data_IF_832611343461
#
_entry.id   IF_832611343461
#
_cell.length_a   1.000
_cell.length_b   1.000
_cell.length_c   1.000
_cell.angle_alpha   90.00
_cell.angle_beta   90.00
_cell.angle_gamma   90.00
#
_symmetry.space_group_name_H-M   'P 1'
#
loop_
_entity.id
_entity.type
_entity.pdbx_description
1 polymer ?
#
# COMPACT_ATOMS: atom_id res chain seq x y z
N UNK A 1 5.30 -9.56 21.66
CA UNK A 1 4.20 -9.95 20.34
C UNK A 1 3.78 -11.32 20.78
N UNK A 2 2.24 -11.64 20.58
CA UNK A 2 1.73 -13.21 21.11
C UNK A 2 1.22 -13.11 20.09
N UNK A 3 1.42 -14.66 19.14
CA UNK A 3 -0.40 -15.02 18.23
C UNK A 3 -0.87 -15.37 19.29
N UNK A 4 -2.45 -15.17 18.96
CA UNK A 4 -3.57 -15.45 19.46
C UNK A 4 -4.29 -15.76 18.26
N UNK A 5 -5.07 -17.53 18.56
CA UNK A 5 -5.74 -18.38 17.74
C UNK A 5 -7.02 -17.72 17.66
N UNK A 6 -7.78 -17.60 16.71
CA UNK A 6 -9.01 -17.41 16.28
C UNK A 6 -10.38 -17.99 17.29
N UNK A 7 -10.01 -19.24 17.86
CA UNK A 7 -10.88 -20.36 19.01
C UNK A 7 -10.96 -19.54 20.00
N UNK A 8 -9.14 -19.16 20.59
CA UNK A 8 -9.32 -18.56 21.96
C UNK A 8 -9.83 -16.63 21.85
N UNK A 9 -9.55 -16.02 20.53
CA UNK A 9 -10.26 -15.06 21.05
C UNK A 9 -11.95 -15.18 20.68
N UNK A 10 -12.36 -16.21 19.94
CA UNK A 10 -13.32 -16.43 20.08
C UNK A 10 -14.09 -16.36 21.36
N UNK A 11 -13.78 -17.08 22.28
CA UNK A 11 -14.26 -17.00 24.06
C UNK A 11 -13.84 -16.15 24.78
N UNK A 12 -13.38 -15.09 24.29
CA UNK A 12 -12.55 -13.75 24.99
C UNK A 12 -13.12 -12.47 24.57
N UNK A 13 -13.79 -11.78 25.67
CA UNK A 13 -14.93 -10.97 24.92
C UNK A 13 -13.77 -9.66 24.96
N UNK A 14 -12.75 -9.76 25.54
CA UNK A 14 -11.71 -8.30 25.39
C UNK A 14 -11.12 -8.30 24.17
N UNK A 15 -10.86 -9.55 23.47
CA UNK A 15 -10.37 -9.80 22.98
C UNK A 15 -11.28 -9.49 20.88
N UNK A 16 -12.18 -9.79 21.30
CA UNK A 16 -13.01 -10.66 19.81
C UNK A 16 -13.50 -8.81 19.82
N UNK A 17 -14.04 -7.81 20.54
CA UNK A 17 -14.80 -6.77 20.51
C UNK A 17 -13.36 -5.87 19.67
N UNK A 18 -12.42 -5.96 19.73
CA UNK A 18 -11.22 -5.71 18.66
C UNK A 18 -11.57 -5.79 17.55
N UNK A 19 -11.87 -6.59 16.98
CA UNK A 19 -12.18 -6.76 15.53
C UNK A 19 -13.53 -5.97 14.81
N UNK A 20 -13.95 -5.42 15.70
CA UNK A 20 -14.77 -4.32 15.58
C UNK A 20 -14.67 -3.04 15.75
N UNK A 21 -14.51 -2.37 15.08
CA UNK A 21 -13.90 -0.98 14.70
C UNK A 21 -15.02 0.36 14.18
N UNK A 22 -14.71 1.41 14.41
CA UNK A 22 -14.95 2.19 16.04
C UNK A 22 -15.80 1.86 17.19
N UNK A 23 -16.85 1.52 16.47
CA UNK A 23 -17.61 0.52 17.53
C UNK A 23 -17.97 -0.86 17.85
N UNK A 24 -17.85 -0.94 19.11
CA UNK A 24 -17.66 -2.56 19.93
C UNK A 24 -18.96 -3.09 19.98
N UNK A 25 -19.01 -4.16 18.97
CA UNK A 25 -20.28 -5.19 18.33
C UNK A 25 -19.82 -6.32 18.48
N UNK A 26 -20.91 -7.24 19.34
CA UNK A 26 -19.99 -8.51 19.36
C UNK A 26 -20.79 -9.39 18.06
N UNK A 27 -21.87 -8.81 17.40
CA UNK A 27 -22.36 -9.91 16.39
C UNK A 27 -21.52 -9.44 15.33
N UNK A 28 -20.98 -7.76 15.23
CA UNK A 28 -19.98 -7.73 14.14
C UNK A 28 -18.84 -8.02 13.95
N UNK A 29 -18.04 -8.16 15.62
CA UNK A 29 -16.74 -8.92 15.53
C UNK A 29 -16.61 -10.42 15.35
N UNK A 30 -17.79 -11.06 15.52
CA UNK A 30 -18.28 -12.17 15.48
C UNK A 30 -18.18 -12.79 13.85
N UNK A 31 -19.09 -12.15 12.98
CA UNK A 31 -18.84 -12.20 11.50
C UNK A 31 -17.45 -11.72 10.93
N UNK A 32 -16.76 -11.04 11.82
CA UNK A 32 -15.53 -10.50 11.19
C UNK A 32 -14.34 -12.01 10.83
N UNK A 33 -14.72 -12.82 12.34
CA UNK A 33 -14.11 -14.12 13.00
C UNK A 33 -14.33 -14.78 12.01
N UNK A 34 -15.15 -14.85 11.91
CA UNK A 34 -16.04 -16.34 10.60
C UNK A 34 -15.62 -15.93 9.68
N UNK A 35 -15.58 -14.71 8.99
CA UNK A 35 -15.06 -14.27 7.75
C UNK A 35 -13.26 -14.78 7.55
N UNK A 36 -12.89 -14.08 8.39
CA UNK A 36 -11.30 -14.57 8.58
C UNK A 36 -11.23 -16.41 8.65
N UNK A 37 -11.52 -16.72 9.70
CA UNK A 37 -11.57 -18.04 9.19
C UNK A 37 -11.94 -18.76 8.12
N UNK A 38 -12.76 -18.14 7.48
CA UNK A 38 -13.50 -18.79 6.08
C UNK A 38 -11.86 -18.37 4.71
N UNK A 39 -11.19 -17.19 5.33
CA UNK A 39 -10.40 -17.26 4.16
C UNK A 39 -8.76 -17.81 5.05
N UNK A 40 -8.81 -18.98 5.81
CA UNK A 40 -7.77 -19.48 6.48
C UNK A 40 -6.64 -18.92 7.12
N UNK A 41 -7.18 -17.83 7.80
CA UNK A 41 -6.47 -16.86 8.93
C UNK A 41 -6.30 -17.81 10.16
N UNK A 42 -5.42 -18.52 10.68
CA UNK A 42 -4.98 -19.22 12.18
C UNK A 42 -5.62 -17.92 13.35
N UNK A 43 -4.34 -17.02 13.48
CA UNK A 43 -4.72 -16.20 14.21
C UNK A 43 -4.06 -14.90 13.71
N UNK A 44 -4.32 -13.94 15.35
CA UNK A 44 -3.87 -12.16 15.40
C UNK A 44 -2.77 -12.40 15.90
N UNK A 45 -1.90 -11.43 15.89
CA UNK A 45 -0.90 -10.88 16.89
C UNK A 45 -1.60 -9.43 17.71
N UNK A 46 -1.04 -9.99 19.02
CA UNK A 46 -1.19 -8.71 20.16
C UNK A 46 -0.17 -8.61 20.49
N UNK A 47 0.03 -7.25 21.56
CA UNK A 47 0.70 -6.47 22.03
C UNK A 47 0.67 -6.37 23.26
N UNK A 48 0.80 -6.20 24.58
CA UNK A 48 0.57 -5.88 25.35
C UNK A 48 0.67 -4.25 25.93
N UNK A 49 0.07 -3.74 25.99
CA UNK A 49 -0.35 -2.01 25.66
C UNK A 49 -1.31 -1.65 27.19
N UNK A 50 -0.21 -0.81 28.35
CA UNK A 50 -1.29 -0.26 29.49
C UNK A 50 -1.57 -1.57 30.08
N UNK A 51 -1.08 -2.89 30.32
CA UNK A 51 -1.93 -3.81 30.94
C UNK A 51 -2.89 -4.67 30.57
N UNK A 52 -2.84 -4.58 29.04
CA UNK A 52 -3.84 -5.33 28.61
C UNK A 52 -3.70 -5.29 27.23
N UNK A 53 -4.02 -7.22 26.63
CA UNK A 53 -3.94 -7.52 25.05
C UNK A 53 -4.30 -6.46 24.28
N UNK A 54 -3.72 -5.75 23.62
CA UNK A 54 -4.23 -4.98 21.98
C UNK A 54 -4.10 -6.04 20.66
N UNK A 55 -4.58 -5.42 19.79
CA UNK A 55 -4.10 -6.28 18.52
C UNK A 55 -2.85 -5.43 17.52
N UNK A 56 -2.03 -6.05 17.18
CA UNK A 56 -1.16 -5.51 16.55
C UNK A 56 -1.09 -4.86 14.89
N UNK A 57 -1.62 -3.51 15.34
CA UNK A 57 -2.58 -2.80 14.23
C UNK A 57 -1.53 -2.27 13.70
N UNK A 58 -1.33 -2.99 11.97
CA UNK A 58 -0.56 -1.99 11.27
C UNK A 58 -0.74 -0.69 10.68
N UNK A 59 -2.71 -0.03 10.38
CA UNK A 59 -3.02 0.90 10.29
C UNK A 59 -4.27 1.00 10.71
N UNK A 60 -4.77 2.67 10.91
CA UNK A 60 -5.85 2.50 10.92
C UNK A 60 -6.61 3.56 9.86
N UNK A 61 -7.29 3.51 8.94
CA UNK A 61 -7.89 4.30 7.42
C UNK A 61 -9.26 4.15 8.20
N UNK A 62 -10.02 5.17 6.80
CA UNK A 62 -11.32 5.60 6.54
C UNK A 62 -12.16 4.59 6.89
N UNK A 63 -11.86 3.58 6.38
CA UNK A 63 -12.44 2.06 5.49
C UNK A 63 -11.62 1.09 5.96
N UNK A 64 -11.03 1.16 6.66
CA UNK A 64 -10.81 -0.50 7.17
C UNK A 64 -10.01 -0.40 8.42
N UNK A 65 -9.50 -1.34 9.17
CA UNK A 65 -8.53 -1.49 10.32
C UNK A 65 -7.65 -2.54 9.86
N UNK A 66 -6.34 -2.34 10.20
CA UNK A 66 -5.60 -3.35 8.70
C UNK A 66 -4.35 -3.73 10.76
N UNK A 67 -4.64 -5.19 11.14
CA UNK A 67 -3.63 -6.02 11.76
C UNK A 67 -2.71 -6.88 11.43
N UNK A 68 -1.85 -7.27 12.18
CA UNK A 68 -1.08 -8.18 11.68
C UNK A 68 -1.60 -9.38 11.88
N UNK A 69 -1.47 -10.82 11.43
CA UNK A 69 -2.08 -11.95 11.43
C UNK A 69 -1.05 -13.33 10.83
N UNK A 70 -1.70 -14.18 10.90
CA UNK A 70 -1.36 -15.68 10.35
C UNK A 70 -2.24 -16.54 9.52
N UNK A 71 -1.61 -16.86 8.03
CA UNK A 71 -2.77 -17.60 7.10
C UNK A 71 -1.63 -18.39 6.97
N UNK A 72 -1.93 -20.02 6.14
CA UNK A 72 -0.99 -20.68 5.83
C UNK A 72 0.67 -21.09 6.90
N UNK A 73 0.59 -20.54 7.89
CA UNK A 73 2.02 -20.38 8.77
C UNK A 73 2.75 -18.98 8.43
N UNK A 74 2.31 -18.28 7.62
CA UNK A 74 3.42 -17.07 7.19
C UNK A 74 2.84 -15.56 7.86
N UNK A 75 2.86 -14.81 8.31
CA UNK A 75 2.55 -13.23 8.60
C UNK A 75 1.84 -12.71 7.39
N UNK A 76 0.44 -12.31 7.86
CA UNK A 76 -0.10 -11.17 6.80
C UNK A 76 -0.78 -10.30 7.25
N UNK A 77 -1.41 -8.80 6.41
CA UNK A 77 -1.68 -7.94 6.92
C UNK A 77 -3.29 -7.99 6.39
N UNK A 78 -3.87 -7.92 7.46
CA UNK A 78 -5.53 -8.45 7.63
C UNK A 78 -6.00 -6.88 7.77
N UNK A 79 -6.38 -6.79 6.78
CA UNK A 79 -7.57 -5.42 6.45
C UNK A 79 -8.86 -6.02 7.06
N UNK A 80 -9.81 -5.65 8.09
CA UNK A 80 -11.34 -5.26 8.43
C UNK A 80 -12.19 -3.89 7.77
N UNK A 81 -12.98 -4.14 7.22
CA UNK A 81 -13.88 -3.33 7.01
C UNK A 81 -14.52 -2.54 8.75
N UNK A 82 -14.10 -1.36 8.48
CA UNK A 82 -15.12 -0.70 9.70
C UNK A 82 -16.28 -0.62 9.54
N UNK A 83 -16.94 -0.83 10.83
CA UNK A 83 -18.33 -0.61 11.36
C UNK A 83 -19.28 0.78 10.69
N UNK A 84 -18.25 1.90 10.80
CA UNK A 84 -18.92 3.12 9.89
C UNK A 84 -18.08 3.56 8.41
N UNK A 85 -17.57 2.10 8.18
CA UNK A 85 -17.42 2.61 6.64
C UNK A 85 -18.43 3.35 5.99
N UNK A 86 -18.15 4.25 4.67
CA UNK A 86 -19.19 4.43 3.64
C UNK A 86 -19.13 3.55 2.50
N UNK A 87 -18.37 2.18 2.28
CA UNK A 87 -18.51 1.23 1.29
C UNK A 87 -19.18 0.04 2.15
N UNK A 88 -19.24 -0.75 1.29
CA UNK A 88 -20.83 -1.70 1.28
C UNK A 88 -19.23 -2.99 1.98
N UNK A 89 -18.05 -3.10 1.14
CA UNK A 89 -17.26 -4.16 1.03
C UNK A 89 -16.24 -4.09 0.53
N UNK A 90 -15.02 -4.67 0.98
CA UNK A 90 -13.59 -4.62 0.97
C UNK A 90 -13.44 -5.68 -0.69
N UNK A 91 -14.29 -6.09 -1.74
CA UNK A 91 -14.61 -6.68 -2.82
C UNK A 91 -13.52 -6.32 -3.70
N UNK A 92 -13.82 -4.65 -3.88
CA UNK A 92 -13.76 -3.73 -4.94
C UNK A 92 -11.94 -3.53 -4.50
N UNK A 93 -11.72 -3.65 -3.45
CA UNK A 93 -10.01 -3.51 -2.70
C UNK A 93 -9.51 -4.69 -3.22
N UNK A 94 -10.35 -5.92 -2.99
CA UNK A 94 -9.63 -7.15 -3.06
C UNK A 94 -9.21 -7.28 -4.86
N UNK A 95 -10.14 -6.96 -5.42
CA UNK A 95 -10.31 -7.22 -7.06
C UNK A 95 -9.19 -5.59 -8.06
N UNK A 96 -9.11 -4.70 -7.26
CA UNK A 96 -8.20 -3.77 -7.76
C UNK A 96 -6.97 -4.52 -6.99
N UNK A 97 -6.12 -4.44 -6.14
CA UNK A 97 -5.03 -5.33 -5.82
C UNK A 97 -4.73 -6.53 -6.79
N UNK A 98 -5.80 -7.48 -6.79
CA UNK A 98 -5.65 -8.80 -7.82
C UNK A 98 -5.36 -8.58 -9.15
N UNK A 99 -6.20 -7.27 -9.83
CA UNK A 99 -5.80 -7.00 -11.24
C UNK A 99 -4.46 -6.33 -10.84
N UNK A 100 -3.62 -5.89 -10.03
CA UNK A 100 -1.99 -5.00 -10.14
C UNK A 100 -1.74 -5.98 -9.91
N UNK A 101 -1.90 -7.07 -8.95
CA UNK A 101 -0.82 -8.12 -8.92
C UNK A 101 -0.08 -8.83 -10.42
N UNK A 102 -1.81 -9.07 -11.33
CA UNK A 102 -1.03 -9.59 -12.57
C UNK A 102 -0.26 -8.94 -13.32
N UNK A 103 -0.01 -7.81 -13.36
CA UNK A 103 0.97 -7.11 -13.58
C UNK A 103 2.65 -6.90 -13.04
N UNK A 104 2.55 -7.64 -11.86
CA UNK A 104 3.54 -7.75 -11.10
C UNK A 104 3.82 -6.12 -9.81
N UNK A 105 2.91 -5.81 -9.48
CA UNK A 105 2.35 -4.51 -9.08
C UNK A 105 1.60 -5.04 -7.42
N UNK A 106 2.12 -4.51 -6.48
CA UNK A 106 1.88 -3.92 -5.08
C UNK A 106 1.75 -5.31 -4.03
N UNK A 107 0.89 -5.77 -2.97
CA UNK A 107 1.32 -7.05 -2.17
C UNK A 107 0.04 -7.75 -2.51
N UNK A 108 0.62 -9.38 -2.51
CA UNK A 108 -0.21 -10.58 -3.18
C UNK A 108 -1.72 -10.67 -1.89
N UNK A 109 -2.68 -10.32 -2.82
CA UNK A 109 -4.04 -11.25 -2.25
C UNK A 109 -3.94 -12.79 -1.79
N UNK A 110 -3.85 -13.02 -0.47
CA UNK A 110 -4.12 -14.02 0.06
C UNK A 110 -5.36 -14.57 0.14
N UNK A 111 -6.61 -13.71 0.53
CA UNK A 111 -8.16 -14.37 0.45
C UNK A 111 -8.28 -13.07 0.68
N UNK A 112 -9.88 -12.99 0.60
CA UNK A 112 -10.69 -11.94 0.92
C UNK A 112 -12.18 -12.52 0.80
N UNK A 113 -13.21 -11.47 1.67
CA UNK A 113 -14.93 -11.88 1.92
C UNK A 113 -15.32 -10.12 1.49
N UNK A 114 -16.76 -10.09 1.82
CA UNK A 114 -16.84 -8.91 1.80
C UNK A 114 -16.23 -8.17 2.98
N UNK A 115 -16.11 -8.29 4.25
CA UNK A 115 -15.79 -7.70 5.54
C UNK A 115 -14.08 -7.87 5.68
N UNK A 116 -13.43 -8.84 5.01
CA UNK A 116 -12.19 -8.87 5.54
C UNK A 116 -11.22 -9.04 3.95
N UNK A 117 -10.10 -8.59 4.16
CA UNK A 117 -8.91 -8.92 3.03
C UNK A 117 -7.83 -9.25 3.33
N UNK A 118 -6.90 -10.44 3.07
CA UNK A 118 -5.65 -10.56 3.78
C UNK A 118 -5.17 -10.42 2.24
N UNK A 119 -3.82 -9.84 2.79
CA UNK A 119 -2.73 -9.18 2.04
C UNK A 119 -1.05 -9.85 2.61
N UNK A 120 -0.67 -10.07 1.67
CA UNK A 120 1.09 -9.77 1.71
C UNK A 120 1.63 -8.89 2.81
N UNK A 121 1.89 -9.62 4.42
CA UNK A 121 2.75 -8.53 5.23
C UNK A 121 3.91 -7.57 4.45
N UNK A 122 3.70 -6.42 3.77
CA UNK A 122 5.17 -5.95 3.53
C UNK A 122 6.02 -5.52 4.29
N UNK A 123 6.78 -6.02 5.03
CA UNK A 123 7.55 -5.18 5.90
C UNK A 123 8.77 -4.06 5.28
N UNK A 124 8.77 -3.25 6.04
CA UNK A 124 9.64 -2.39 5.20
C UNK A 124 9.56 -0.51 6.09
N UNK A 125 10.07 0.16 5.30
CA UNK A 125 9.84 1.51 5.42
C UNK A 125 8.95 2.28 4.56
N UNK A 126 7.94 2.70 5.25
CA UNK A 126 7.50 4.07 4.80
C UNK A 126 8.22 5.04 3.68
N UNK A 127 8.20 5.50 2.58
CA UNK A 127 8.88 5.83 1.43
C UNK A 127 9.36 7.45 1.94
N UNK A 128 8.44 8.28 2.60
CA UNK A 128 8.41 9.67 3.60
C UNK A 128 9.36 9.11 4.20
N UNK A 129 9.97 8.51 5.52
CA UNK A 129 10.53 8.03 5.89
C UNK A 129 11.82 7.80 5.60
N UNK A 130 12.34 6.91 4.43
CA UNK A 130 13.19 6.28 4.17
C UNK A 130 13.92 7.99 3.07
N UNK A 131 12.85 8.51 1.98
CA UNK A 131 13.49 9.67 2.08
C UNK A 131 13.78 10.46 2.81
N UNK A 132 13.55 10.73 4.16
CA UNK A 132 14.22 11.48 4.75
C UNK A 132 15.40 11.19 5.74
N UNK A 133 15.46 9.99 5.91
CA UNK A 133 16.69 9.20 6.35
C UNK A 133 17.72 9.09 5.04
N UNK A 134 17.32 9.78 3.74
CA UNK A 134 18.39 8.89 2.69
C UNK A 134 19.62 10.19 2.50
N UNK A 135 20.86 9.65 3.37
CA UNK A 135 21.77 10.45 2.49
C UNK A 135 21.72 11.23 1.61
N UNK A 136 22.43 12.25 0.91
CA UNK A 136 22.40 12.61 -0.59
C UNK A 136 24.02 12.30 -0.92
N UNK A 137 24.85 11.23 -0.38
CA UNK A 137 25.45 10.29 -1.01
C UNK A 137 24.76 9.42 -1.53
N UNK A 138 23.84 8.98 -1.43
CA UNK A 138 23.47 7.89 -1.21
C UNK A 138 22.32 8.14 -3.14
N UNK A 139 22.78 8.68 -4.12
CA UNK A 139 22.46 9.05 -5.31
C UNK A 139 21.82 7.40 -6.19
N UNK A 140 22.55 6.57 -5.78
CA UNK A 140 22.13 5.30 -6.58
C UNK A 140 20.67 4.92 -6.29
N UNK A 141 20.80 4.59 -4.77
CA UNK A 141 19.72 3.92 -4.06
C UNK A 141 18.32 4.88 -4.37
N UNK A 142 18.67 6.56 -4.30
CA UNK A 142 17.93 7.02 -5.09
C UNK A 142 16.71 6.67 -6.58
N UNK A 143 17.68 6.60 -7.07
CA UNK A 143 17.60 6.58 -8.38
C UNK A 143 16.82 4.81 -8.34
N UNK A 144 17.64 4.02 -7.93
CA UNK A 144 16.61 2.45 -7.68
C UNK A 144 15.41 2.54 -7.44
N UNK A 145 15.26 2.92 -6.25
CA UNK A 145 13.92 3.13 -5.62
C UNK A 145 12.67 3.64 -6.56
N UNK A 146 13.36 5.01 -7.13
CA UNK A 146 11.94 5.83 -8.13
C UNK A 146 11.98 5.20 -9.69
N UNK A 147 12.88 4.27 -10.34
CA UNK A 147 12.97 3.78 -11.28
C UNK A 147 11.98 2.87 -10.89
N UNK A 148 11.99 2.14 -10.21
CA UNK A 148 10.97 0.52 -9.72
C UNK A 148 9.87 1.47 -9.19
N UNK A 149 9.52 2.07 -8.97
CA UNK A 149 8.40 3.36 -8.18
C UNK A 149 8.05 3.99 -9.75
N UNK A 150 8.64 4.41 -10.67
CA UNK A 150 7.90 4.62 -12.20
C UNK A 150 7.80 3.45 -12.91
N UNK A 151 8.02 2.40 -12.79
CA UNK A 151 7.98 0.94 -13.90
C UNK A 151 6.67 0.66 -13.57
N UNK A 152 6.44 0.38 -12.01
CA UNK A 152 5.02 0.02 -11.10
C UNK A 152 3.82 0.80 -11.53
N UNK A 153 4.26 2.31 -11.43
CA UNK A 153 3.37 3.25 -11.88
C UNK A 153 2.98 2.89 -13.66
N UNK A 154 3.53 2.48 -14.10
CA UNK A 154 3.68 2.42 -15.32
C UNK A 154 2.69 1.54 -15.95
N UNK A 155 3.38 0.55 -14.88
CA UNK A 155 2.31 -1.34 -15.22
C UNK A 155 1.06 -0.99 -14.92
N UNK A 156 0.50 -0.59 -13.86
CA UNK A 156 -0.87 0.25 -13.55
C UNK A 156 -1.61 1.44 -14.91
N UNK A 157 -0.71 2.12 -15.03
CA UNK A 157 -1.05 2.90 -16.20
C UNK A 157 -1.72 2.41 -17.38
N UNK A 158 -0.66 1.50 -18.03
CA UNK A 158 -1.34 0.51 -19.06
C UNK A 158 -2.20 -0.54 -19.05
N UNK A 159 -1.85 -1.26 -18.07
CA UNK A 159 -3.24 -2.20 -17.49
C UNK A 159 -4.79 -1.43 -16.97
N UNK A 160 -4.54 0.29 -17.00
CA UNK A 160 -5.86 1.17 -17.56
C UNK A 160 -6.48 1.50 -15.93
N UNK A 161 -5.06 0.69 -14.80
CA UNK A 161 -5.92 1.07 -13.59
C UNK A 161 -5.68 1.92 -12.70
N UNK A 162 -6.31 2.97 -12.20
CA UNK A 162 -5.90 4.32 -11.94
C UNK A 162 -5.63 4.12 -10.46
N UNK A 163 -4.49 4.18 -9.27
CA UNK A 163 -4.47 4.16 -8.13
C UNK A 163 -5.23 4.88 -7.32
N UNK A 164 -5.68 6.18 -7.79
CA UNK A 164 -6.03 7.12 -7.32
C UNK A 164 -5.59 7.98 -6.13
N UNK A 165 -4.41 7.53 -5.44
CA UNK A 165 -3.48 8.25 -4.35
C UNK A 165 -2.15 8.56 -4.22
N UNK A 166 -1.58 8.20 -5.53
CA UNK A 166 -0.10 8.10 -5.36
C UNK A 166 0.02 9.58 -5.82
N UNK A 167 -0.59 10.72 -5.24
CA UNK A 167 -0.35 12.02 -5.43
C UNK A 167 0.15 12.39 -3.84
N UNK A 168 -0.40 11.49 -2.70
CA UNK A 168 -0.15 11.63 -1.52
C UNK A 168 0.66 10.13 -1.05
N UNK A 169 1.91 10.22 -1.84
CA UNK A 169 2.74 9.11 -1.76
C UNK A 169 3.25 8.46 -0.53
N UNK A 170 3.43 9.32 0.55
CA UNK A 170 3.79 9.50 2.20
C UNK A 170 3.35 7.87 2.63
N UNK A 171 2.24 7.30 2.49
CA UNK A 171 1.62 6.15 3.18
C UNK A 171 1.64 4.85 2.30
N UNK A 172 1.44 5.29 0.78
CA UNK A 172 1.28 4.63 -0.12
C UNK A 172 2.12 3.85 -1.10
N UNK A 173 3.47 3.85 -0.43
CA UNK A 173 4.64 2.95 -0.65
C UNK A 173 5.59 2.53 0.27
N UNK A 174 5.50 1.25 0.70
CA UNK A 174 6.86 0.77 1.37
C UNK A 174 7.63 0.86 0.57
N UNK A 175 9.20 0.59 1.19
CA UNK A 175 10.48 0.67 0.57
C UNK A 175 11.20 -0.76 1.64
N UNK A 176 11.55 -1.95 0.47
CA UNK A 176 11.66 -3.11 1.72
C UNK A 176 13.08 -3.29 1.31
N UNK A 177 13.45 -3.82 2.69
CA UNK A 177 15.15 -4.12 2.46
C UNK A 177 15.34 -4.56 1.07
N UNK A 178 16.63 -3.98 0.66
CA UNK A 178 17.14 -4.18 -1.16
C UNK A 178 16.65 -3.11 -1.57
N UNK A 179 15.80 -2.00 -1.35
CA UNK A 179 15.99 -1.14 -2.25
C UNK A 179 14.27 -1.56 -3.43
N UNK A 180 13.53 -1.87 -2.84
CA UNK A 180 12.22 -2.47 -3.66
C UNK A 180 11.45 -2.20 -3.03
N UNK A 181 10.54 -0.76 -3.40
CA UNK A 181 9.25 -0.29 -3.22
C UNK A 181 7.96 -1.45 -3.57
N UNK A 182 7.02 -1.10 -2.68
CA UNK A 182 5.58 -1.63 -3.46
C UNK A 182 4.75 -0.43 -2.84
N UNK A 183 3.64 -0.68 -4.00
CA UNK A 183 2.89 0.55 -4.32
C UNK A 183 1.56 -0.48 -3.21
N UNK A 184 1.02 0.54 -2.23
CA UNK A 184 0.40 -0.30 -1.24
C UNK A 184 -1.14 0.47 -1.33
N UNK A 185 -2.20 -0.33 -1.05
CA UNK A 185 -3.41 0.57 -0.54
C UNK A 185 -4.47 0.91 -1.85
N UNK A 186 -4.75 -0.26 -2.51
CA UNK A 186 -6.27 0.07 -3.70
C UNK A 186 -6.86 0.39 -3.20
N UNK A 187 -7.72 0.56 -2.27
CA UNK A 187 -8.74 0.81 -1.83
C UNK A 187 -9.11 2.32 -3.29
N UNK A 188 -8.51 3.29 -3.30
CA UNK A 188 -9.47 4.15 -4.29
C UNK A 188 -9.37 3.93 -5.70
N UNK A 189 -8.52 2.82 -6.02
CA UNK A 189 -8.37 2.32 -7.42
C UNK A 189 -9.86 2.46 -8.62
N UNK A 190 -9.34 2.41 -9.23
CA UNK A 190 -10.42 2.64 -10.34
C UNK A 190 -9.98 2.43 -11.99
N UNK A 191 -10.97 1.72 -12.56
CA UNK A 191 -10.85 1.21 -14.15
C UNK A 191 -11.65 2.44 -14.92
N UNK A 192 -12.49 3.13 -14.24
CA UNK A 192 -13.32 4.13 -14.51
C UNK A 192 -12.71 5.55 -15.31
N UNK A 193 -11.69 5.90 -14.29
CA UNK A 193 -10.43 7.13 -14.12
C UNK A 193 -9.64 6.67 -15.43
N UNK A 194 -9.12 7.71 -15.68
CA UNK A 194 -8.44 7.57 -16.74
C UNK A 194 -6.83 7.61 -15.65
N UNK A 195 -6.01 6.50 -15.98
CA UNK A 195 -5.18 6.03 -15.07
C UNK A 195 -4.11 7.54 -15.08
N UNK A 196 -3.29 8.00 -13.88
CA UNK A 196 -2.54 8.85 -13.97
C UNK A 196 -1.32 8.82 -12.73
N UNK A 197 -0.66 7.38 -12.62
CA UNK A 197 -0.16 6.90 -11.39
C UNK A 197 1.54 7.48 -11.72
N UNK A 198 1.71 7.54 -12.62
CA UNK A 198 3.29 7.60 -13.14
C UNK A 198 3.07 9.65 -13.24
N UNK A 199 2.22 10.18 -13.15
CA UNK A 199 2.18 11.52 -13.59
C UNK A 199 1.75 11.91 -12.00
N UNK A 200 1.57 11.21 -10.93
CA UNK A 200 0.98 11.44 -9.66
C UNK A 200 2.21 11.53 -8.94
N UNK A 201 2.88 9.83 -8.81
CA UNK A 201 4.48 9.97 -8.54
C UNK A 201 5.07 11.03 -8.98
N UNK A 202 5.51 11.72 -9.73
CA UNK A 202 6.63 12.49 -10.75
C UNK A 202 6.26 14.14 -9.96
N UNK A 203 4.58 14.50 -9.38
CA UNK A 203 4.07 15.20 -8.57
C UNK A 203 4.71 15.20 -7.40
N UNK A 204 4.85 13.87 -6.93
CA UNK A 204 5.29 13.91 -5.36
C UNK A 204 6.51 14.24 -5.49
N UNK A 205 7.05 13.83 -6.28
CA UNK A 205 9.07 13.66 -6.14
C UNK A 205 9.66 14.42 -6.58
N UNK A 206 8.95 15.14 -7.42
CA UNK A 206 9.29 17.10 -7.67
C UNK A 206 8.66 18.08 -6.89
N UNK A 207 7.50 17.93 -6.43
CA UNK A 207 6.51 19.23 -5.46
C UNK A 207 6.45 18.89 -4.25
N UNK A 208 6.64 17.92 -3.97
CA UNK A 208 6.20 17.12 -2.51
C UNK A 208 7.39 17.65 -1.86
N UNK A 209 7.52 17.14 -0.30
CA UNK A 209 7.70 17.17 0.83
C UNK A 209 9.44 17.39 0.51
N UNK A 210 9.84 15.86 0.25
CA UNK A 210 11.13 15.73 -0.50
C UNK A 210 11.34 16.15 -1.99
N UNK A 211 10.83 17.47 -2.38
CA UNK A 211 11.25 17.63 -3.93
C UNK A 211 12.31 18.35 -4.07
N UNK A 212 13.00 19.44 -3.13
CA UNK A 212 14.20 20.38 -3.41
C UNK A 212 15.29 18.94 -3.22
N UNK A 213 15.41 18.31 -1.94
CA UNK A 213 16.33 17.15 -1.65
C UNK A 213 16.70 16.70 -3.45
N UNK A 214 15.33 15.58 -3.24
CA UNK A 214 14.85 15.11 -4.79
C UNK A 214 16.06 15.85 -5.97
N UNK A 215 15.60 17.03 -5.92
CA UNK A 215 15.79 17.75 -7.37
C UNK A 215 17.15 17.81 -7.45
N UNK A 216 18.12 18.04 -6.15
CA UNK A 216 19.58 18.50 -6.22
C UNK A 216 19.78 17.36 -6.51
N UNK A 217 20.04 16.19 -5.65
CA UNK A 217 20.53 14.57 -5.66
C UNK A 217 20.62 14.46 -7.16
N UNK A 218 19.00 14.46 -7.92
CA UNK A 218 19.00 14.31 -9.54
C UNK A 218 19.95 14.94 -10.20
N UNK A 219 19.84 16.27 -9.70
CA UNK A 219 20.68 17.31 -10.82
C UNK A 219 19.41 18.10 -11.45
N UNK A 220 18.10 17.83 -11.20
CA UNK A 220 17.18 18.68 -12.12
C UNK A 220 16.73 20.11 -11.85
N UNK A 221 17.08 20.70 -12.62
CA UNK A 221 16.66 22.17 -12.61
C UNK A 221 15.39 22.72 -12.54
N UNK A 222 15.05 22.32 -13.68
CA UNK A 222 13.85 22.68 -14.21
C UNK A 222 12.59 21.07 -14.45
N UNK A 223 11.36 20.88 -13.65
CA UNK A 223 10.87 19.71 -13.85
C UNK A 223 10.45 19.24 -15.66
N UNK A 224 10.63 18.10 -16.07
CA UNK A 224 10.37 17.76 -17.39
C UNK A 224 8.94 17.64 -17.56
N UNK A 225 7.77 18.86 -17.43
CA UNK A 225 6.79 18.89 -17.95
C UNK A 225 6.11 18.22 -18.80
N UNK A 226 6.90 18.93 -19.83
CA UNK A 226 6.71 18.45 -21.15
C UNK A 226 6.33 17.31 -21.35
N UNK A 227 7.62 16.62 -21.40
CA UNK A 227 7.54 14.59 -21.18
C UNK A 227 6.65 14.06 -20.27
N UNK A 228 6.15 14.80 -19.62
CA UNK A 228 5.10 14.35 -18.60
C UNK A 228 3.76 14.29 -19.02
N UNK A 229 3.80 15.92 -19.64
CA UNK A 229 2.45 15.70 -21.02
C UNK A 229 2.61 14.90 -21.63
N UNK A 230 3.36 14.52 -22.39
CA UNK A 230 3.73 13.76 -23.37
C UNK A 230 3.41 12.58 -23.46
N UNK A 231 3.91 12.01 -22.37
CA UNK A 231 3.49 10.19 -21.58
C UNK A 231 2.12 10.29 -21.58
N UNK A 232 1.64 11.23 -20.43
CA UNK A 232 -0.06 11.54 -20.73
C UNK A 232 -0.50 10.79 -21.30
N UNK A 233 -0.38 11.57 -22.64
CA UNK A 233 -1.09 11.90 -23.55
C UNK A 233 -1.19 10.47 -24.90
N UNK A 234 0.57 10.20 -25.05
CA UNK A 234 0.36 9.46 -26.16
C UNK A 234 0.76 7.54 -25.28
N UNK A 235 1.12 7.89 -24.19
CA UNK A 235 1.17 6.24 -23.24
C UNK A 235 2.31 5.51 -23.53
N UNK A 236 3.45 5.64 -24.28
CA UNK A 236 4.59 4.81 -25.32
C UNK A 236 5.21 4.39 -24.27
N UNK A 237 6.16 3.75 -24.77
CA UNK A 237 7.59 2.92 -24.53
C UNK A 237 8.30 4.45 -24.37
N UNK A 238 8.51 5.00 -25.55
CA UNK A 238 9.09 5.73 -25.57
C UNK A 238 8.93 7.12 -25.09
N UNK A 239 7.41 7.88 -24.74
CA UNK A 239 7.61 9.00 -23.93
C UNK A 239 7.49 8.53 -22.59
N UNK A 240 7.43 7.32 -22.05
CA UNK A 240 7.99 7.03 -20.23
C UNK A 240 9.24 7.14 -20.79
N UNK A 241 10.61 6.48 -21.63
CA UNK A 241 11.68 6.57 -21.34
C UNK A 241 12.53 7.67 -21.47
N UNK A 242 12.00 8.73 -22.78
CA UNK A 242 12.42 10.04 -22.73
C UNK A 242 11.98 11.03 -21.35
N UNK A 243 10.55 10.56 -20.40
CA UNK A 243 10.37 11.38 -18.99
C UNK A 243 11.34 10.49 -18.15
N UNK A 244 11.96 9.48 -18.05
CA UNK A 244 13.17 8.93 -17.20
C UNK A 244 14.24 9.21 -17.70
N UNK A 245 14.36 9.49 -19.17
CA UNK A 245 16.14 10.27 -19.67
C UNK A 245 15.64 11.72 -18.74
N UNK A 246 15.15 12.33 -19.06
CA UNK A 246 14.62 13.47 -18.47
C UNK A 246 14.66 13.58 -16.92
N UNK A 247 14.76 12.58 -16.28
CA UNK A 247 14.78 12.76 -14.67
C UNK A 247 16.23 12.07 -14.31
N UNK A 248 17.32 11.96 -15.50
CA UNK A 248 18.16 11.21 -14.87
C UNK A 248 18.67 9.68 -14.57
N UNK A 249 16.90 8.90 -14.51
CA UNK A 249 16.69 7.24 -13.83
C UNK A 249 17.37 6.14 -15.11
N UNK A 250 17.82 6.85 -16.03
CA UNK A 250 17.92 5.88 -16.77
C UNK A 250 19.77 5.12 -17.16
N UNK A 251 20.59 6.61 -16.13
CA UNK A 251 21.86 6.45 -16.20
C UNK A 251 22.17 6.09 -14.97
N UNK A 252 23.21 4.89 -15.06
CA UNK A 252 23.51 4.50 -13.57
C UNK A 252 23.26 2.91 -14.13
#
# INVERSE_FOLDING_TARGET
MIYIDLDEIRGREDLILHLSFPRRSIEYASRILDDLRSIGVESIAFIEAGGRLEPLTLGKGYRGLVLRGRLGGWDAALKILRTDSTIPSLRGEAEATSMANRVGVGPKVLGFTDMVLALELIEGMPLDKWLDMLEEDRLSELKIVMRVCFEDARRLDILGLDHGELSDVKKHVIVRPGLKPVIIDFGKASFMRRPSNVTSLLNYFLFGPYSWKIKRMLGIEKPPLENARNYKIKLSDECFKRLMESLNLLEG
#
